data_IF_477136447718
#
_entry.id   IF_477136447718
#
_cell.length_a   1.000
_cell.length_b   1.000
_cell.length_c   1.000
_cell.angle_alpha   90.00
_cell.angle_beta   90.00
_cell.angle_gamma   90.00
#
_symmetry.space_group_name_H-M   'P 1'
#
loop_
_entity.id
_entity.type
_entity.pdbx_description
1 polymer ?
#
# COMPACT_ATOMS: atom_id res chain seq x y z
N UNK A 1 -17.39 5.67 23.31
CA UNK A 1 -17.74 5.01 22.36
C UNK A 1 -16.80 3.84 21.62
N UNK A 2 -16.99 2.84 21.69
CA UNK A 2 -15.77 1.91 21.90
C UNK A 2 -15.07 2.24 20.70
N UNK A 3 -13.77 2.71 20.79
CA UNK A 3 -12.99 3.17 19.93
C UNK A 3 -11.56 2.18 19.06
N UNK A 4 -12.94 1.37 18.95
CA UNK A 4 -12.20 0.21 17.86
C UNK A 4 -10.86 0.84 17.01
N UNK A 5 -9.86 0.56 16.85
CA UNK A 5 -8.41 1.09 16.29
C UNK A 5 -8.64 1.46 14.89
N UNK A 6 -9.02 0.26 14.39
CA UNK A 6 -9.57 0.87 12.42
C UNK A 6 -10.77 2.03 12.40
N UNK A 7 -11.47 1.82 13.52
CA UNK A 7 -12.30 2.90 13.16
C UNK A 7 -11.72 4.15 13.62
N UNK A 8 -10.83 4.53 14.26
CA UNK A 8 -9.90 5.86 14.49
C UNK A 8 -9.19 6.38 13.62
N UNK A 9 -8.39 4.98 12.73
CA UNK A 9 -7.20 5.26 11.65
C UNK A 9 -8.10 5.95 10.52
N UNK A 10 -9.14 5.52 10.38
CA UNK A 10 -10.17 5.32 9.19
C UNK A 10 -10.60 7.13 8.99
N UNK A 11 -11.05 7.25 10.56
CA UNK A 11 -11.35 8.88 10.80
C UNK A 11 -10.53 9.86 10.39
N UNK A 12 -8.99 9.55 10.87
CA UNK A 12 -8.12 10.21 11.02
C UNK A 12 -7.80 10.39 9.11
N UNK A 13 -8.18 9.17 8.28
CA UNK A 13 -7.35 9.22 7.02
C UNK A 13 -8.61 10.15 6.29
N UNK A 14 -9.74 10.02 6.66
CA UNK A 14 -10.82 11.04 5.96
C UNK A 14 -10.28 12.44 6.42
N UNK A 15 -10.14 12.74 7.37
CA UNK A 15 -9.56 14.35 8.08
C UNK A 15 -8.67 15.11 6.86
N UNK A 16 -7.73 14.05 6.35
CA UNK A 16 -6.83 14.12 4.92
C UNK A 16 -7.18 15.15 4.14
N UNK A 17 -6.50 15.76 3.16
CA UNK A 17 -6.54 16.65 2.13
C UNK A 17 -7.43 15.89 1.55
N UNK A 18 -8.29 16.22 0.11
CA UNK A 18 -8.84 15.72 -0.59
C UNK A 18 -8.47 14.68 -1.96
N UNK A 19 -7.23 15.19 -1.99
CA UNK A 19 -5.83 14.46 -3.08
C UNK A 19 -5.26 13.03 -2.54
N UNK A 20 -5.34 13.71 -0.85
CA UNK A 20 -4.65 12.27 -0.26
C UNK A 20 -5.43 11.66 -0.19
N UNK A 21 -6.64 11.55 -0.12
CA UNK A 21 -7.85 10.49 0.36
C UNK A 21 -8.02 9.82 -1.36
N UNK A 22 -8.28 10.51 -2.25
CA UNK A 22 -9.07 10.38 -3.47
C UNK A 22 -7.51 9.28 -4.16
N UNK A 23 -5.94 9.44 -3.65
CA UNK A 23 -4.72 8.56 -4.03
C UNK A 23 -5.07 7.59 -2.99
N UNK A 24 -5.02 7.48 -1.63
CA UNK A 24 -5.23 6.62 -0.97
C UNK A 24 -6.30 5.11 -1.73
N UNK A 25 -7.41 5.99 -2.14
CA UNK A 25 -8.77 5.36 -2.38
C UNK A 25 -8.29 4.22 -3.75
N UNK A 26 -7.66 5.35 -4.78
CA UNK A 26 -7.01 4.62 -5.94
C UNK A 26 -5.92 3.48 -5.67
N UNK A 27 -4.85 3.36 -4.68
CA UNK A 27 -4.27 2.37 -4.27
C UNK A 27 -4.53 1.64 -3.78
N UNK A 28 -5.90 1.55 -3.28
CA UNK A 28 -7.07 0.58 -2.32
C UNK A 28 -7.25 -0.03 -3.74
N UNK A 29 -8.02 0.44 -4.95
CA UNK A 29 -8.41 -0.09 -5.90
C UNK A 29 -7.71 -0.85 -6.94
N UNK A 30 -6.27 -0.41 -6.81
CA UNK A 30 -5.07 -1.48 -7.64
C UNK A 30 -4.78 -2.35 -6.67
N UNK A 31 -4.76 -2.44 -5.49
CA UNK A 31 -4.21 -3.76 -4.91
C UNK A 31 -5.37 -4.48 -4.89
N UNK A 32 -6.79 -3.80 -4.72
CA UNK A 32 -8.00 -4.99 -4.87
C UNK A 32 -8.03 -5.94 -5.86
N UNK A 33 -7.89 -4.92 -6.86
CA UNK A 33 -7.79 -5.76 -8.30
C UNK A 33 -7.37 -7.26 -8.44
N UNK A 34 -6.39 -7.23 -7.35
CA UNK A 34 -5.37 -8.63 -7.87
C UNK A 34 -6.70 -9.88 -7.11
N UNK A 35 -7.83 -9.80 -6.76
CA UNK A 35 -9.03 -10.40 -6.42
C UNK A 35 -9.48 -10.89 -7.55
N UNK A 36 -9.42 -10.14 -8.60
CA UNK A 36 -9.82 -10.17 -10.56
C UNK A 36 -9.00 -11.74 -10.54
N UNK A 37 -7.63 -11.71 -10.41
CA UNK A 37 -6.40 -12.64 -10.99
C UNK A 37 -6.02 -13.56 -10.10
N UNK A 38 -7.22 -14.12 -8.85
CA UNK A 38 -6.79 -15.07 -8.23
C UNK A 38 -6.97 -16.88 -7.92
N UNK A 39 -6.57 -16.76 -9.40
CA UNK A 39 -6.40 -18.05 -10.05
C UNK A 39 -4.50 -18.33 -10.37
N UNK A 40 -3.75 -17.01 -10.48
CA UNK A 40 -2.52 -17.00 -10.55
C UNK A 40 -1.60 -16.78 -8.74
N UNK A 41 -0.50 -17.18 -8.99
CA UNK A 41 -0.33 -17.36 -7.36
C UNK A 41 0.49 -16.15 -6.83
N UNK A 42 0.86 -15.23 -8.07
CA UNK A 42 1.22 -13.74 -7.80
C UNK A 42 0.20 -13.00 -6.87
N UNK A 43 -0.82 -12.75 -7.65
CA UNK A 43 -1.55 -11.72 -7.08
C UNK A 43 -2.23 -12.32 -5.45
N UNK A 44 -2.45 -13.53 -5.13
CA UNK A 44 -2.44 -13.70 -4.04
C UNK A 44 -1.54 -13.67 -2.94
N UNK A 45 -0.14 -13.34 -3.47
CA UNK A 45 0.51 -13.66 -2.31
C UNK A 45 0.67 -11.84 -2.40
N UNK A 46 0.83 -11.03 -3.70
CA UNK A 46 0.39 -9.37 -3.60
C UNK A 46 -0.97 -8.77 -2.50
N UNK A 47 -1.95 -9.37 -2.94
CA UNK A 47 -3.23 -9.46 -1.85
C UNK A 47 -2.76 -9.16 -0.55
N UNK A 48 -1.81 -10.63 -0.34
CA UNK A 48 -1.66 -10.74 1.02
C UNK A 48 -0.86 -10.18 1.80
N UNK A 49 0.06 -9.31 0.70
CA UNK A 49 1.24 -8.31 1.82
C UNK A 49 0.52 -7.15 1.65
N UNK A 50 -0.55 -6.69 0.69
CA UNK A 50 -1.46 -5.66 0.72
C UNK A 50 -2.09 -5.82 2.02
N UNK A 51 -2.64 -6.62 2.31
CA UNK A 51 -3.78 -6.36 3.54
C UNK A 51 -3.17 -6.53 4.61
N UNK A 52 -2.03 -7.27 5.08
CA UNK A 52 -0.56 -7.32 5.89
C UNK A 52 -0.48 -5.84 6.16
N UNK A 53 0.05 -4.73 5.31
CA UNK A 53 0.39 -3.63 5.75
C UNK A 53 -0.65 -2.54 5.97
N UNK A 54 -1.95 -3.05 5.84
CA UNK A 54 -3.07 -2.03 5.40
C UNK A 54 -3.66 -2.66 7.58
N UNK A 55 -3.62 -4.00 8.19
CA UNK A 55 -3.91 -4.36 9.46
C UNK A 55 -2.22 -3.60 10.08
N UNK A 56 -1.35 -4.34 9.63
CA UNK A 56 -0.07 -3.25 10.59
C UNK A 56 -0.44 -1.36 10.03
N UNK A 57 -0.35 -0.96 9.40
CA UNK A 57 -1.17 0.58 9.65
C UNK A 57 -2.11 0.78 10.72
N UNK A 58 -3.06 -0.12 10.75
CA UNK A 58 -3.82 0.37 11.34
C UNK A 58 -3.70 -0.17 13.33
N UNK A 59 -2.63 -0.72 13.18
CA UNK A 59 -2.09 -1.49 13.96
C UNK A 59 -1.20 -0.73 15.43
N UNK A 60 -0.83 0.17 13.84
CA UNK A 60 0.87 1.19 14.33
C UNK A 60 -0.14 2.66 14.83
N UNK A 61 -0.67 3.12 14.01
CA UNK A 61 -2.01 4.58 13.98
C UNK A 61 -2.00 4.20 15.56
N UNK A 62 -3.02 3.05 16.19
CA UNK A 62 -3.92 2.87 17.51
C UNK A 62 -2.35 3.02 18.04
N UNK A 63 -1.20 3.13 18.33
CA UNK A 63 -0.18 3.48 19.12
C UNK A 63 0.76 4.42 18.84
N UNK A 64 0.77 5.34 17.70
CA UNK A 64 1.67 6.73 17.37
C UNK A 64 0.72 7.27 16.99
N UNK A 65 -0.26 7.45 16.75
CA UNK A 65 -1.34 8.20 16.11
C UNK A 65 -0.94 8.40 14.56
N UNK A 66 -1.39 9.77 13.82
CA UNK A 66 -1.69 10.29 12.87
C UNK A 66 -0.13 11.06 12.71
N UNK A 67 1.10 9.79 12.45
CA UNK A 67 2.50 11.26 12.16
C UNK A 67 3.06 10.19 10.90
N UNK A 68 4.26 10.62 10.14
CA UNK A 68 4.83 10.23 9.25
C UNK A 68 5.38 8.91 9.32
N UNK A 69 5.91 8.08 10.55
CA UNK A 69 6.25 7.10 11.08
C UNK A 69 5.05 6.01 10.48
N UNK A 70 3.57 6.02 9.97
CA UNK A 70 2.85 5.53 9.37
C UNK A 70 2.95 4.64 8.05
N UNK A 71 4.08 5.75 7.21
CA UNK A 71 4.45 4.95 6.26
C UNK A 71 5.33 3.71 6.44
N UNK A 72 5.64 3.38 7.75
CA UNK A 72 6.85 2.18 7.40
C UNK A 72 5.92 0.70 7.87
N UNK A 73 4.72 0.44 7.63
CA UNK A 73 4.22 -0.66 7.15
C UNK A 73 4.02 -0.93 6.06
N UNK A 74 3.89 0.26 5.37
CA UNK A 74 4.14 0.52 3.33
C UNK A 74 5.68 -0.31 3.21
N UNK A 75 6.68 0.77 3.89
CA UNK A 75 8.22 0.03 3.50
C UNK A 75 8.10 -1.45 3.67
N UNK A 76 7.92 -1.96 5.09
CA UNK A 76 8.00 -2.96 5.66
C UNK A 76 7.28 -4.60 4.11
N UNK A 77 5.95 -4.11 3.90
CA UNK A 77 5.34 -5.13 2.72
C UNK A 77 5.12 -4.89 1.99
N UNK A 78 5.04 -3.06 1.27
CA UNK A 78 5.03 -2.94 0.07
C UNK A 78 6.42 -3.06 -0.96
N UNK A 79 7.47 -3.03 -0.15
CA UNK A 79 8.95 -3.15 -0.39
C UNK A 79 8.90 -4.61 -1.24
N UNK A 80 8.88 -6.02 -0.61
CA UNK A 80 8.88 -7.24 -0.94
C UNK A 80 7.68 -7.47 -1.90
N UNK A 81 6.26 -6.27 -2.07
CA UNK A 81 5.04 -6.60 -3.35
C UNK A 81 5.74 -5.93 -4.02
N UNK A 82 5.88 -5.08 -4.37
CA UNK A 82 7.09 -3.98 -5.56
C UNK A 82 8.13 -4.89 -5.97
N UNK A 83 8.75 -5.46 -5.26
CA UNK A 83 10.11 -6.59 -6.06
C UNK A 83 9.25 -7.38 -6.53
N UNK A 84 8.68 -8.08 -5.96
CA UNK A 84 7.82 -9.78 -6.46
C UNK A 84 6.76 -9.20 -7.81
N UNK A 85 6.27 -7.85 -7.45
CA UNK A 85 5.49 -7.33 -8.60
C UNK A 85 6.65 -7.36 -10.38
N UNK A 86 7.49 -6.46 -9.80
CA UNK A 86 8.65 -6.56 -10.71
C UNK A 86 8.98 -7.75 -11.50
N UNK A 87 9.81 -8.64 -10.59
CA UNK A 87 9.68 -9.94 -11.00
C UNK A 87 8.90 -10.53 -12.06
N UNK A 88 7.26 -10.74 -11.52
CA UNK A 88 6.26 -11.05 -11.98
C UNK A 88 6.40 -10.74 -13.51
N UNK A 89 6.61 -9.28 -13.76
CA UNK A 89 6.19 -8.40 -14.99
C UNK A 89 7.81 -8.82 -15.87
N UNK A 90 8.51 -9.18 -15.15
CA UNK A 90 9.87 -9.46 -16.25
C UNK A 90 9.87 -11.04 -16.80
N UNK A 91 9.12 -11.60 -16.26
CA UNK A 91 9.21 -12.98 -16.60
C UNK A 91 7.41 -13.39 -17.06
N UNK A 92 6.90 -11.98 -17.27
CA UNK A 92 5.35 -12.67 -18.19
C UNK A 92 5.84 -13.27 -19.42
N UNK A 93 5.22 -13.82 -19.55
CA UNK A 93 5.15 -14.65 -20.79
C UNK A 93 4.28 -13.64 -22.27
N UNK A 94 4.68 -13.66 -23.10
CA UNK A 94 3.84 -13.56 -24.10
C UNK A 94 2.30 -13.54 -24.07
N UNK A 95 2.29 -14.56 -24.30
CA UNK A 95 0.56 -15.22 -23.99
C UNK A 95 -0.26 -14.91 -22.76
N UNK A 96 0.34 -13.99 -21.67
CA UNK A 96 -0.52 -13.40 -20.18
C UNK A 96 -1.64 -12.17 -21.57
N UNK A 97 -2.55 -12.72 -20.44
CA UNK A 97 -4.09 -11.80 -20.65
C UNK A 97 -3.30 -10.21 -20.75
N UNK A 98 -4.11 -9.57 -21.94
CA UNK A 98 -3.76 -8.28 -21.82
C UNK A 98 -4.03 -7.19 -20.62
N UNK A 99 -5.64 -7.86 -19.89
CA UNK A 99 -5.87 -7.22 -18.74
C UNK A 99 -4.76 -7.26 -17.42
N UNK A 100 -4.26 -8.35 -17.68
CA UNK A 100 -3.28 -8.38 -16.43
C UNK A 100 -1.97 -8.06 -15.88
N UNK A 101 -1.43 -7.76 -17.46
CA UNK A 101 -0.29 -6.90 -17.85
C UNK A 101 -0.53 -5.67 -17.22
N UNK A 102 -1.77 -4.97 -17.80
CA UNK A 102 -2.08 -3.97 -17.69
C UNK A 102 -2.67 -3.52 -15.72
N UNK A 103 -3.30 -4.37 -15.32
CA UNK A 103 -3.15 -4.60 -13.64
C UNK A 103 -1.89 -4.15 -13.18
N UNK A 104 -0.58 -5.15 -13.39
CA UNK A 104 0.22 -5.37 -13.00
C UNK A 104 1.67 -4.13 -13.21
N UNK A 105 1.47 -3.75 -14.53
CA UNK A 105 1.76 -2.52 -14.69
C UNK A 105 1.35 -1.48 -14.18
N UNK A 106 0.14 -1.27 -13.61
CA UNK A 106 -0.55 -0.19 -13.26
C UNK A 106 -0.34 -0.24 -11.57
N UNK A 107 -0.26 -1.60 -10.84
CA UNK A 107 0.41 -1.81 -9.62
C UNK A 107 1.94 -1.24 -9.44
N UNK A 108 2.72 -1.83 -10.17
CA UNK A 108 3.77 -1.43 -10.70
C UNK A 108 4.36 0.34 -10.54
N UNK A 109 3.87 0.89 -11.31
CA UNK A 109 3.69 2.10 -10.75
C UNK A 109 3.42 3.05 -9.25
N UNK A 110 2.32 2.13 -9.48
CA UNK A 110 1.17 3.05 -7.94
C UNK A 110 1.91 2.96 -7.07
N UNK A 111 2.19 1.33 -6.24
CA UNK A 111 2.75 1.33 -5.06
C UNK A 111 4.52 1.91 -5.29
N UNK A 112 5.08 1.87 -6.77
CA UNK A 112 6.38 2.21 -6.55
C UNK A 112 6.45 3.78 -6.21
N UNK A 113 5.33 4.69 -6.73
CA UNK A 113 5.51 6.03 -6.08
C UNK A 113 4.89 6.04 -4.93
N UNK A 114 4.12 5.41 -4.26
CA UNK A 114 3.88 5.17 -2.79
C UNK A 114 5.12 5.05 -2.01
N UNK A 115 5.55 4.12 -2.35
CA UNK A 115 6.75 3.74 -1.59
C UNK A 115 7.97 4.51 -1.61
N UNK A 116 7.96 5.42 -2.56
CA UNK A 116 8.90 6.34 -2.65
C UNK A 116 8.68 7.63 -1.54
N UNK A 117 7.47 7.95 -1.47
CA UNK A 117 6.98 9.18 -0.16
C UNK A 117 6.50 8.22 1.03
N UNK A 118 6.69 6.90 1.65
CA UNK A 118 6.69 6.44 2.69
C UNK A 118 8.18 6.43 3.03
N UNK A 119 9.36 6.16 2.09
CA UNK A 119 10.28 6.16 2.21
C UNK A 119 10.69 7.51 3.19
N UNK A 120 10.94 8.61 2.16
CA UNK A 120 10.96 9.87 2.52
C UNK A 120 10.37 10.11 3.76
N UNK A 121 8.87 9.70 4.15
CA UNK A 121 8.23 10.28 5.46
C UNK A 121 9.32 8.94 6.76
N UNK A 122 9.37 8.04 6.13
CA UNK A 122 10.11 7.67 7.66
C UNK A 122 11.09 7.99 7.87
N UNK A 123 12.16 8.09 6.99
CA UNK A 123 13.55 8.77 6.83
C UNK A 123 13.48 10.10 7.74
N UNK A 124 12.62 11.06 7.04
CA UNK A 124 12.34 12.77 8.17
C UNK A 124 11.75 11.94 9.50
N UNK A 125 11.15 11.32 9.80
CA UNK A 125 10.41 10.92 11.21
C UNK A 125 12.05 10.41 11.95
N UNK A 126 12.63 9.40 11.57
CA UNK A 126 13.82 8.86 11.71
C UNK A 126 14.94 10.28 12.16
N UNK A 127 15.04 11.39 11.14
CA UNK A 127 15.30 12.08 11.37
C UNK A 127 15.06 13.37 12.46
N UNK A 128 14.07 13.07 13.09
CA UNK A 128 13.36 14.41 14.21
C UNK A 128 12.14 14.67 13.42
N UNK A 129 11.69 14.74 12.12
CA UNK A 129 10.80 16.02 11.85
C UNK A 129 9.30 14.52 12.47
N UNK A 130 9.10 14.98 13.60
CA UNK A 130 7.90 14.30 14.30
C UNK A 130 6.44 14.96 13.83
N UNK A 131 6.37 16.02 12.75
CA UNK A 131 5.10 16.21 12.55
C UNK A 131 4.78 16.20 11.47
N UNK A 132 3.31 16.29 10.88
CA UNK A 132 2.74 15.98 9.47
C UNK A 132 3.14 16.68 7.56
#
# INVERSE_FOLDING_TARGET
MSNLPGIAFLVDMFAQPAWLIIWVCWLGVVNFAALAFWKARFPRVAFALFFAAMVAMAALHAVVGWVRLLGLPHVIFWTPLWVLAWREWRYLGPDAPQRYRTWLVTLLWTDGISLILDYSDVIRWLLGERGQ
#
